data_IF_352327567235
#
_entry.id   IF_352327567235
#
_cell.length_a   1.000
_cell.length_b   1.000
_cell.length_c   1.000
_cell.angle_alpha   90.00
_cell.angle_beta   90.00
_cell.angle_gamma   90.00
#
_symmetry.space_group_name_H-M   'P 1'
#
loop_
_entity.id
_entity.type
_entity.pdbx_description
1 polymer ?
#
# COMPACT_ATOMS: atom_id res chain seq x y z
N UNK A 1 -3.28 -24.99 23.99
CA UNK A 1 -4.55 -24.96 22.54
C UNK A 1 -3.47 -26.25 21.77
N UNK A 2 -4.29 -27.12 21.03
CA UNK A 2 -3.37 -28.00 20.01
C UNK A 2 -2.60 -26.89 19.00
N UNK A 3 -2.04 -27.47 18.54
CA UNK A 3 -0.95 -26.77 17.43
C UNK A 3 -2.02 -26.78 15.96
N UNK A 4 -2.62 -25.66 15.74
CA UNK A 4 -3.53 -25.37 14.48
C UNK A 4 -2.92 -25.72 13.34
N UNK A 5 -2.85 -27.16 12.34
CA UNK A 5 -2.68 -27.31 11.19
C UNK A 5 -2.46 -26.99 10.43
N UNK A 6 -2.05 -26.94 9.19
CA UNK A 6 -2.03 -25.80 8.10
C UNK A 6 -3.19 -25.71 7.65
N UNK A 7 -4.07 -26.60 7.17
CA UNK A 7 -5.22 -26.84 6.82
C UNK A 7 -6.75 -26.28 7.60
N UNK A 8 -6.50 -26.07 8.96
CA UNK A 8 -7.60 -25.63 9.91
C UNK A 8 -6.79 -24.00 9.97
N UNK A 9 -5.74 -23.46 9.51
CA UNK A 9 -5.73 -21.93 9.48
C UNK A 9 -6.08 -21.45 8.14
N UNK A 10 -6.54 -22.34 7.29
CA UNK A 10 -7.64 -21.55 5.86
C UNK A 10 -9.10 -21.31 6.29
N UNK A 11 -9.38 -21.70 7.47
CA UNK A 11 -10.80 -21.39 8.02
C UNK A 11 -10.75 -19.87 8.63
N UNK A 12 -9.80 -19.33 8.39
CA UNK A 12 -9.51 -18.01 8.79
C UNK A 12 -9.57 -17.09 7.31
N UNK A 13 -10.56 -15.99 7.20
CA UNK A 13 -11.01 -15.14 6.00
C UNK A 13 -9.59 -14.45 5.52
N UNK A 14 -8.28 -13.97 6.70
CA UNK A 14 -7.20 -13.32 5.86
C UNK A 14 -6.14 -14.39 5.81
N UNK A 15 -6.17 -15.40 6.20
CA UNK A 15 -5.27 -16.50 6.00
C UNK A 15 -5.35 -17.19 4.70
N UNK A 16 -6.57 -17.54 4.55
CA UNK A 16 -7.05 -17.82 2.99
C UNK A 16 -6.86 -16.66 2.35
N UNK A 17 -7.64 -15.43 2.18
CA UNK A 17 -7.68 -14.38 0.98
C UNK A 17 -5.56 -14.33 0.87
N UNK A 18 -4.91 -14.05 1.98
CA UNK A 18 -3.13 -14.20 1.44
C UNK A 18 -3.15 -15.30 0.78
N UNK A 19 -3.65 -16.40 1.39
CA UNK A 19 -2.87 -17.50 0.33
C UNK A 19 -3.37 -17.65 -0.92
N UNK A 20 -4.70 -17.17 -1.70
CA UNK A 20 -5.67 -16.93 -2.88
C UNK A 20 -4.87 -16.27 -3.49
N UNK A 21 -4.37 -15.07 -2.97
CA UNK A 21 -3.64 -13.93 -3.50
C UNK A 21 -2.09 -14.20 -4.04
N UNK A 22 -1.45 -15.08 -2.78
CA UNK A 22 -0.10 -15.17 -3.54
C UNK A 22 0.13 -16.29 -4.13
N UNK A 23 -0.48 -17.41 -4.14
CA UNK A 23 -0.99 -18.36 -5.14
C UNK A 23 -1.51 -17.57 -6.38
N UNK A 24 -2.38 -16.41 -6.94
CA UNK A 24 -2.58 -15.86 -8.26
C UNK A 24 -1.10 -14.90 -8.72
N UNK A 25 -0.17 -14.95 -7.74
CA UNK A 25 1.14 -14.35 -8.39
C UNK A 25 2.28 -15.59 -8.05
N UNK A 26 2.34 -16.39 -7.49
CA UNK A 26 3.38 -17.70 -7.45
C UNK A 26 2.22 -19.16 -7.26
N UNK A 27 2.44 -19.82 -8.73
CA UNK A 27 1.21 -20.62 -8.21
C UNK A 27 1.70 -21.88 -7.57
N UNK A 28 2.75 -22.28 -7.29
CA UNK A 28 3.95 -22.96 -6.23
C UNK A 28 3.04 -22.48 -4.87
N UNK A 29 3.07 -21.20 -4.24
CA UNK A 29 2.35 -20.58 -3.24
C UNK A 29 1.22 -21.67 -2.44
N UNK A 30 1.83 -22.17 -1.41
CA UNK A 30 0.36 -23.11 -0.73
C UNK A 30 1.14 -22.87 0.48
N UNK A 31 -0.02 -23.20 1.31
CA UNK A 31 0.29 -22.86 3.20
C UNK A 31 0.32 -24.26 3.33
N UNK A 32 2.04 -24.36 4.19
CA UNK A 32 2.66 -25.44 4.38
C UNK A 32 2.75 -25.38 5.93
N UNK A 33 3.79 -26.24 6.77
CA UNK A 33 3.74 -25.97 7.89
C UNK A 33 5.08 -24.94 8.01
N UNK A 34 5.90 -24.74 7.22
CA UNK A 34 6.77 -24.16 7.03
C UNK A 34 6.96 -22.92 7.17
N UNK A 35 5.96 -22.13 6.73
CA UNK A 35 5.43 -21.22 6.58
C UNK A 35 3.73 -20.43 7.28
N UNK A 36 3.48 -21.97 8.10
CA UNK A 36 1.77 -21.03 8.57
C UNK A 36 2.04 -19.99 9.47
N UNK A 37 3.26 -20.20 10.42
CA UNK A 37 3.60 -19.14 11.27
C UNK A 37 3.73 -17.85 10.69
N UNK A 38 5.05 -17.66 10.00
CA UNK A 38 4.79 -16.64 9.04
C UNK A 38 3.50 -15.71 8.51
N UNK A 39 2.83 -16.70 8.01
CA UNK A 39 1.36 -16.46 7.06
C UNK A 39 0.70 -15.74 7.96
N UNK A 40 0.29 -16.53 9.42
CA UNK A 40 -0.54 -15.86 10.86
C UNK A 40 -0.04 -14.84 11.31
N UNK A 41 1.04 -14.45 11.23
CA UNK A 41 2.38 -13.59 11.42
C UNK A 41 1.84 -12.25 10.72
N UNK A 42 1.80 -12.04 9.31
CA UNK A 42 1.42 -11.34 8.69
C UNK A 42 -0.10 -10.90 8.88
N UNK A 43 -0.92 -11.89 9.30
CA UNK A 43 -2.66 -11.82 8.84
C UNK A 43 -2.67 -10.74 10.27
N UNK A 44 -2.29 -11.05 11.17
CA UNK A 44 -2.62 -10.63 12.28
C UNK A 44 -2.16 -9.14 12.29
N UNK A 45 -0.41 -8.92 11.98
CA UNK A 45 -0.10 -7.74 11.96
C UNK A 45 -0.93 -6.66 10.91
N UNK A 46 -1.19 -7.14 9.60
CA UNK A 46 -1.85 -6.25 9.03
C UNK A 46 -3.56 -6.17 9.28
N UNK A 47 -4.19 -7.21 10.41
CA UNK A 47 -5.47 -6.69 11.18
C UNK A 47 -6.30 -7.42 10.17
N UNK A 48 -6.26 -8.11 9.34
CA UNK A 48 -6.88 -9.01 8.69
C UNK A 48 -7.42 -7.68 7.39
N UNK A 49 -6.60 -6.82 6.64
CA UNK A 49 -7.08 -5.63 6.59
C UNK A 49 -7.07 -6.49 4.91
N UNK A 50 -8.26 -6.67 4.17
CA UNK A 50 -7.87 -7.16 2.80
C UNK A 50 -7.00 -6.55 1.66
N UNK A 51 -7.16 -5.24 1.30
CA UNK A 51 -5.88 -4.36 0.62
C UNK A 51 -4.62 -4.66 1.38
N UNK A 52 -4.13 -4.85 2.45
CA UNK A 52 -3.09 -5.04 3.23
C UNK A 52 -2.27 -6.47 2.89
N UNK A 53 -3.51 -7.05 2.90
CA UNK A 53 -3.23 -8.94 2.46
C UNK A 53 -2.71 -8.46 1.19
N UNK A 54 -3.60 -8.17 0.35
CA UNK A 54 -2.80 -8.27 -1.09
C UNK A 54 -1.73 -7.71 -1.08
N UNK A 55 -1.71 -6.74 -0.86
CA UNK A 55 -0.28 -5.91 -1.28
C UNK A 55 0.93 -7.03 -0.40
N UNK A 56 0.88 -7.40 0.30
CA UNK A 56 1.67 -8.64 1.16
C UNK A 56 1.75 -9.59 0.64
N UNK A 57 0.96 -10.42 0.23
CA UNK A 57 0.88 -11.17 -0.67
C UNK A 57 1.77 -11.32 -2.06
N UNK A 58 1.80 -10.06 -3.00
CA UNK A 58 2.25 -9.72 -4.05
C UNK A 58 3.52 -9.73 -4.12
N UNK A 59 4.36 -9.77 -2.84
CA UNK A 59 5.64 -9.81 -2.50
C UNK A 59 5.99 -11.28 -2.36
N UNK A 60 5.35 -12.36 -2.53
CA UNK A 60 5.91 -13.63 -2.23
C UNK A 60 6.76 -14.43 -3.48
N UNK A 61 6.74 -13.25 -4.49
CA UNK A 61 7.73 -13.55 -5.49
C UNK A 61 8.69 -13.26 -5.62
N UNK A 62 9.64 -12.47 -4.71
CA UNK A 62 10.77 -12.06 -4.77
C UNK A 62 11.25 -11.90 -2.79
N UNK A 63 10.35 -12.02 -1.98
CA UNK A 63 10.17 -12.47 -0.41
C UNK A 63 9.70 -13.36 0.06
N UNK A 64 10.22 -14.49 0.78
CA UNK A 64 9.41 -15.50 1.89
C UNK A 64 8.25 -14.87 2.54
N UNK A 65 7.50 -15.56 2.82
CA UNK A 65 6.31 -15.10 3.86
C UNK A 65 7.58 -14.91 5.13
N UNK A 66 8.33 -15.69 6.24
CA UNK A 66 9.38 -15.16 7.02
C UNK A 66 9.49 -13.73 6.95
N UNK A 67 10.20 -13.48 5.40
CA UNK A 67 11.37 -12.27 5.06
C UNK A 67 9.88 -11.02 4.98
N UNK A 68 8.43 -11.39 4.41
CA UNK A 68 7.82 -10.45 4.68
C UNK A 68 7.51 -10.11 6.05
N UNK A 69 6.99 -11.17 7.09
CA UNK A 69 6.91 -10.98 8.27
C UNK A 69 7.62 -9.97 9.28
N UNK A 70 9.51 -10.82 9.31
CA UNK A 70 10.15 -10.12 9.53
C UNK A 70 10.44 -8.56 9.20
N UNK A 71 10.06 -7.72 7.79
CA UNK A 71 9.96 -6.52 7.82
C UNK A 71 8.83 -5.71 8.35
N UNK A 72 7.59 -6.50 8.45
CA UNK A 72 7.06 -6.23 9.18
C UNK A 72 7.75 -5.38 10.87
N UNK A 73 7.77 -6.05 11.44
CA UNK A 73 8.77 -5.54 12.71
C UNK A 73 9.29 -4.33 12.92
N UNK A 74 9.92 -4.15 11.88
CA UNK A 74 11.30 -2.97 11.75
C UNK A 74 10.42 -1.15 11.95
N UNK A 75 9.12 -1.49 11.25
CA UNK A 75 8.76 -0.23 11.48
C UNK A 75 7.24 0.17 12.24
N UNK A 76 6.81 -1.41 13.07
CA UNK A 76 6.10 -0.86 14.12
C UNK A 76 6.77 -1.37 15.32
N UNK A 77 7.91 -1.82 15.61
CA UNK A 77 8.69 -1.53 17.03
C UNK A 77 8.78 0.24 17.42
N UNK A 78 8.46 1.26 16.74
CA UNK A 78 9.21 2.28 16.89
C UNK A 78 7.67 2.58 17.47
N UNK A 79 6.91 1.95 17.40
CA UNK A 79 5.20 2.65 17.61
C UNK A 79 4.42 1.96 18.58
N UNK A 80 5.18 0.41 19.52
CA UNK A 80 4.48 0.37 20.38
C UNK A 80 4.87 0.55 21.86
N UNK A 81 5.94 1.55 22.06
CA UNK A 81 5.74 2.33 23.50
C UNK A 81 4.97 3.31 23.72
N UNK A 82 3.77 3.08 23.70
CA UNK A 82 2.69 4.20 24.23
C UNK A 82 0.89 3.51 24.25
N UNK A 83 0.86 3.57 25.33
CA UNK A 83 -0.58 2.96 25.61
C UNK A 83 -1.52 3.94 25.31
N UNK A 84 -2.74 3.33 24.85
CA UNK A 84 -4.20 4.01 25.25
C UNK A 84 -5.55 4.56 23.95
N UNK A 85 -5.20 3.81 22.85
CA UNK A 85 -6.81 4.17 22.41
C UNK A 85 -7.05 2.97 21.11
N UNK A 86 -7.62 2.51 21.38
CA UNK A 86 -8.73 1.43 20.07
C UNK A 86 -9.05 2.38 18.96
N UNK A 87 -9.15 3.67 18.97
CA UNK A 87 -9.19 4.35 17.88
C UNK A 87 -8.47 5.00 17.12
N UNK A 88 -7.10 4.82 17.42
CA UNK A 88 -5.85 5.13 17.05
C UNK A 88 -5.56 4.03 16.15
N UNK A 89 -5.75 2.90 16.62
CA UNK A 89 -4.96 1.87 16.07
C UNK A 89 -5.65 1.53 14.32
N UNK A 90 -6.13 2.36 14.34
CA UNK A 90 -6.47 1.64 12.49
C UNK A 90 -6.42 2.65 11.79
N UNK A 91 -5.55 3.97 12.36
CA UNK A 91 -4.89 5.34 11.64
C UNK A 91 -3.97 4.67 11.45
N UNK A 92 -2.96 4.63 12.50
CA UNK A 92 -2.07 3.70 12.55
C UNK A 92 -1.27 2.35 11.86
N UNK A 93 -2.10 1.54 11.52
CA UNK A 93 -1.63 0.68 10.48
C UNK A 93 -2.32 0.93 8.93
N UNK A 94 -3.24 2.14 8.52
CA UNK A 94 -3.38 2.55 7.43
C UNK A 94 -2.39 3.37 7.24
N UNK A 95 -1.76 4.34 7.79
CA UNK A 95 -0.16 5.66 7.88
C UNK A 95 0.48 4.40 7.39
N UNK A 96 1.10 3.21 8.30
CA UNK A 96 1.97 2.40 7.98
C UNK A 96 1.79 1.79 6.92
N UNK A 97 0.73 1.51 6.27
CA UNK A 97 0.51 0.56 5.27
C UNK A 97 0.63 1.31 3.63
N UNK A 98 0.43 3.17 4.32
CA UNK A 98 0.48 4.21 3.29
C UNK A 98 2.16 4.36 3.11
N UNK A 99 2.89 3.99 4.58
CA UNK A 99 4.30 4.59 4.56
C UNK A 99 5.15 3.49 3.53
N UNK A 100 4.25 2.14 4.13
CA UNK A 100 5.08 0.96 2.95
C UNK A 100 5.21 1.20 1.33
N UNK A 101 3.42 1.76 1.19
CA UNK A 101 3.17 1.93 -0.16
C UNK A 101 4.46 3.13 -0.72
N UNK A 102 4.59 3.99 -0.05
CA UNK A 102 4.81 5.56 -0.46
C UNK A 102 6.86 4.65 -0.65
N UNK A 103 6.90 4.14 -0.06
CA UNK A 103 8.65 3.65 -0.01
C UNK A 103 8.77 2.88 -0.88
N UNK A 104 8.15 1.86 -1.48
CA UNK A 104 7.96 1.42 -2.84
C UNK A 104 7.83 2.04 -4.29
N UNK A 105 7.63 3.06 -4.30
CA UNK A 105 7.61 3.75 -5.43
C UNK A 105 8.91 4.38 -5.83
N UNK A 106 8.82 4.19 -6.98
CA UNK A 106 10.05 4.96 -7.83
C UNK A 106 10.75 6.39 -7.36
N UNK A 107 11.47 7.39 -8.10
CA UNK A 107 11.84 8.45 -7.12
C UNK A 107 11.02 9.54 -7.78
N UNK A 108 10.80 9.75 -9.20
CA UNK A 108 9.72 10.19 -10.11
C UNK A 108 8.28 9.85 -9.57
N UNK A 109 7.50 8.69 -9.46
CA UNK A 109 6.13 8.27 -8.34
C UNK A 109 6.65 9.09 -7.36
N UNK A 110 7.24 8.75 -6.33
CA UNK A 110 7.57 9.59 -5.47
C UNK A 110 7.24 11.06 -4.83
N UNK A 111 7.72 11.91 -6.04
CA UNK A 111 7.63 13.02 -6.50
C UNK A 111 6.40 14.18 -7.02
N UNK A 112 6.14 12.76 -7.80
CA UNK A 112 4.45 13.38 -8.35
C UNK A 112 3.57 13.07 -7.57
N UNK A 113 3.26 12.30 -6.38
CA UNK A 113 2.60 11.88 -5.31
C UNK A 113 2.64 12.90 -4.35
N UNK A 114 4.17 13.32 -4.06
CA UNK A 114 3.66 14.47 -3.24
C UNK A 114 3.33 16.08 -4.03
N UNK A 115 3.62 16.83 -5.24
CA UNK A 115 2.84 17.60 -5.62
C UNK A 115 1.94 17.37 -6.25
N UNK A 116 1.21 16.56 -6.01
CA UNK A 116 -0.46 16.02 -6.35
C UNK A 116 -1.32 16.63 -4.98
N UNK A 117 0.06 16.43 -3.81
CA UNK A 117 -0.71 16.95 -2.53
C UNK A 117 -1.67 18.44 -2.39
N UNK A 118 -0.84 19.51 -3.71
CA UNK A 118 -1.54 20.39 -3.98
C UNK A 118 -2.70 20.61 -4.29
N UNK A 119 -3.38 20.00 -4.82
CA UNK A 119 -4.92 19.80 -5.21
C UNK A 119 -5.68 19.88 -3.82
N UNK A 120 -6.39 20.62 -4.14
CA UNK A 120 -7.48 20.49 -2.63
C UNK A 120 -9.00 19.52 -3.10
N UNK A 121 -8.63 19.54 -4.30
CA UNK A 121 -10.00 18.43 -5.43
C UNK A 121 -9.59 17.83 -6.73
N UNK A 122 -10.34 17.13 -7.25
CA UNK A 122 -9.60 16.66 -8.51
C UNK A 122 -8.80 17.58 -9.23
N UNK A 123 -7.77 16.71 -10.11
CA UNK A 123 -7.25 17.99 -11.29
C UNK A 123 -7.44 16.85 -12.86
N UNK A 124 -6.95 17.70 -13.89
CA UNK A 124 -6.73 16.91 -15.01
C UNK A 124 -5.30 16.45 -15.17
N UNK A 125 -5.23 16.10 -16.49
CA UNK A 125 -3.71 15.43 -16.61
C UNK A 125 -2.88 16.72 -17.00
N UNK A 126 -3.77 17.44 -18.10
CA UNK A 126 -2.94 19.02 -18.51
C UNK A 126 -2.49 19.88 -17.30
N UNK A 127 -3.37 20.05 -15.82
CA UNK A 127 -2.73 20.78 -14.94
C UNK A 127 -1.93 19.59 -13.90
N UNK A 128 -2.09 18.35 -14.28
CA UNK A 128 -0.81 17.78 -13.51
C UNK A 128 0.33 18.16 -13.90
N UNK A 129 0.30 18.10 -15.44
CA UNK A 129 1.50 18.32 -16.62
C UNK A 129 2.56 19.47 -15.94
N UNK A 130 1.21 20.57 -15.78
CA UNK A 130 1.81 22.13 -15.85
C UNK A 130 1.94 22.34 -14.54
N UNK A 131 1.80 21.95 -13.51
CA UNK A 131 2.38 22.29 -12.02
C UNK A 131 3.21 21.28 -11.66
N UNK A 132 2.91 19.91 -11.54
CA UNK A 132 3.83 19.13 -11.24
C UNK A 132 4.93 18.73 -12.15
N UNK A 133 5.60 18.79 -12.90
CA UNK A 133 6.66 18.64 -14.29
C UNK A 133 7.86 20.00 -13.25
N UNK A 134 8.97 19.11 -13.47
CA UNK A 134 9.96 19.77 -12.84
C UNK A 134 11.38 19.05 -12.61
N UNK A 135 12.07 19.63 -11.58
CA UNK A 135 12.96 18.65 -10.76
C UNK A 135 12.58 17.18 -10.41
N UNK A 136 13.65 16.84 -11.11
CA UNK A 136 13.11 14.77 -11.01
C UNK A 136 11.73 14.33 -11.61
N UNK A 137 11.75 15.08 -12.24
CA UNK A 137 10.13 14.91 -13.09
C UNK A 137 9.82 15.51 -14.10
N UNK A 138 9.97 14.78 -15.44
CA UNK A 138 10.02 15.87 -16.78
C UNK A 138 8.34 15.61 -16.91
N UNK A 139 8.10 16.58 -17.69
CA UNK A 139 6.48 17.03 -18.39
C UNK A 139 6.01 16.08 -19.30
N UNK A 140 6.61 15.27 -20.00
CA UNK A 140 6.36 13.90 -21.19
C UNK A 140 6.57 12.82 -19.91
N UNK A 141 6.85 12.79 -18.53
CA UNK A 141 7.13 11.40 -17.89
C UNK A 141 5.75 11.63 -16.92
N UNK A 142 5.06 12.54 -16.95
CA UNK A 142 3.81 12.89 -15.85
C UNK A 142 2.83 11.85 -15.90
N UNK A 143 2.78 11.52 -17.47
CA UNK A 143 1.16 10.85 -18.03
C UNK A 143 1.53 9.33 -17.48
N UNK A 144 2.97 8.89 -17.85
CA UNK A 144 3.69 7.87 -17.04
C UNK A 144 3.15 7.33 -16.07
N UNK A 145 3.65 8.38 -15.03
CA UNK A 145 4.27 7.86 -14.23
C UNK A 145 2.70 8.29 -12.67
N UNK A 146 1.53 8.84 -13.57
CA UNK A 146 0.16 9.22 -13.22
C UNK A 146 -0.04 7.87 -13.27
N UNK A 147 -0.60 7.20 -14.98
CA UNK A 147 -0.80 6.12 -14.72
C UNK A 147 -0.52 4.85 -13.91
N UNK A 148 1.02 4.76 -13.03
CA UNK A 148 1.46 3.74 -12.31
C UNK A 148 0.41 3.86 -11.19
N UNK A 149 0.56 5.52 -10.54
CA UNK A 149 0.13 5.97 -9.22
C UNK A 149 -1.38 5.34 -9.41
N UNK A 150 -2.28 5.43 -10.42
CA UNK A 150 -3.72 4.83 -10.39
C UNK A 150 -3.48 3.44 -10.63
N UNK A 151 -2.72 2.48 -11.42
CA UNK A 151 -2.51 0.92 -11.15
C UNK A 151 -2.19 0.96 -9.76
N UNK A 152 -1.52 1.29 -8.80
CA UNK A 152 -0.41 1.15 -7.36
C UNK A 152 -2.60 1.60 -6.26
N UNK A 153 -3.31 2.19 -7.25
CA UNK A 153 -4.43 2.54 -6.59
C UNK A 153 -4.28 3.45 -5.37
N UNK A 154 -3.22 4.47 -5.59
CA UNK A 154 -2.55 5.78 -4.59
C UNK A 154 -3.30 6.89 -5.66
N UNK A 155 -3.89 7.32 -6.95
CA UNK A 155 -4.87 8.09 -7.34
C UNK A 155 -5.97 7.15 -8.20
N UNK A 156 -7.41 8.02 -7.53
CA UNK A 156 -8.65 7.63 -8.98
C UNK A 156 -8.47 8.07 -9.91
N UNK A 157 -8.73 7.52 -11.04
CA UNK A 157 -9.20 8.30 -12.38
C UNK A 157 -10.56 7.87 -12.49
N UNK A 158 -11.24 9.25 -13.21
CA UNK A 158 -13.06 8.96 -13.29
C UNK A 158 -12.58 9.71 -15.05
N UNK A 159 -12.61 8.36 -15.38
CA UNK A 159 -12.89 8.76 -17.05
C UNK A 159 -14.41 8.26 -17.85
N UNK A 160 -14.77 7.76 -16.86
CA UNK A 160 -16.72 7.16 -17.74
C UNK A 160 -17.90 8.33 -17.98
N UNK A 161 -17.46 9.32 -17.04
CA UNK A 161 -18.92 10.41 -16.89
C UNK A 161 -18.21 11.33 -16.99
N UNK A 162 -17.57 12.40 -18.22
CA UNK A 162 -17.13 13.57 -18.16
C UNK A 162 -16.27 13.72 -19.80
N UNK A 163 -16.44 14.72 -20.15
CA UNK A 163 -15.60 15.08 -21.47
C UNK A 163 -14.11 14.71 -21.41
N UNK A 164 -14.00 15.21 -20.23
CA UNK A 164 -12.31 14.78 -19.78
C UNK A 164 -12.30 14.29 -18.56
N UNK A 165 -11.10 13.38 -18.82
CA UNK A 165 -10.73 12.28 -17.67
C UNK A 165 -10.09 13.57 -16.22
N UNK A 166 -10.86 13.10 -15.29
CA UNK A 166 -10.50 13.88 -14.11
C UNK A 166 -9.87 12.52 -12.90
N UNK A 167 -8.91 12.94 -12.44
CA UNK A 167 -8.06 12.78 -11.42
C UNK A 167 -7.90 12.70 -9.86
N UNK A 168 -8.09 12.51 -8.49
CA UNK A 168 -7.97 12.62 -7.22
C UNK A 168 -7.58 12.25 -6.41
N UNK A 169 -6.64 12.02 -5.66
CA UNK A 169 -6.58 11.53 -4.86
C UNK A 169 -7.51 11.51 -3.66
N UNK A 170 -7.41 10.52 -2.37
CA UNK A 170 -8.52 9.91 -1.79
C UNK A 170 -7.69 10.49 -0.38
N UNK A 171 -8.78 11.64 0.00
CA UNK A 171 -8.73 11.99 1.26
C UNK A 171 -7.36 11.96 2.45
N UNK A 172 -7.54 10.53 2.67
CA UNK A 172 -6.17 9.76 3.68
C UNK A 172 -4.91 9.88 2.90
N UNK A 173 -5.22 9.82 1.65
CA UNK A 173 -3.78 9.69 1.04
C UNK A 173 -3.34 11.07 0.82
N UNK A 174 -4.09 11.91 0.23
CA UNK A 174 -3.88 13.34 -0.12
C UNK A 174 -3.28 13.91 1.30
N UNK A 175 -3.65 13.48 2.65
CA UNK A 175 -3.78 14.42 3.84
C UNK A 175 -1.88 13.67 4.02
N UNK A 176 -1.88 12.51 3.53
CA UNK A 176 -0.25 11.60 3.72
C UNK A 176 0.41 12.73 2.92
N UNK A 177 0.28 12.83 1.46
CA UNK A 177 1.05 12.97 0.39
C UNK A 177 1.51 14.81 1.15
N UNK A 178 0.31 15.66 1.50
CA UNK A 178 0.81 17.05 2.14
C UNK A 178 1.90 16.82 2.90
N UNK A 179 1.98 15.79 3.99
CA UNK A 179 3.15 15.29 5.22
C UNK A 179 4.46 15.85 4.79
N UNK A 180 4.61 14.46 2.98
CA UNK A 180 5.27 14.24 2.51
C UNK A 180 5.95 15.16 1.66
N UNK A 181 5.11 16.06 1.02
CA UNK A 181 5.75 17.63 0.72
C UNK A 181 5.94 18.47 1.26
N UNK A 182 5.86 18.27 2.42
CA UNK A 182 6.03 19.31 3.36
C UNK A 182 7.34 18.96 4.27
N UNK A 183 7.53 17.72 4.33
CA UNK A 183 9.20 17.46 4.58
C UNK A 183 9.79 17.02 3.56
N UNK A 184 9.97 17.12 2.40
CA UNK A 184 10.60 17.51 1.58
C UNK A 184 11.00 18.50 1.01
N UNK A 185 10.72 19.87 1.37
CA UNK A 185 10.71 21.38 1.02
C UNK A 185 10.10 21.75 0.47
#
# INVERSE_FOLDING_TARGET
>A
APPLGATSLLEYDAVRLFVERAHAVVPTFHLAENNAHAVVEICQRLDGIPLALELASARVNVLTAGQIAARLDDRFALLTNGSRAAHVAHHHTLRAAIDWSHGLLTAEEQTLFRRLAAFAAGFTLDTAEAVCAGEGLAEKRVLDVLASLVDKSLVVAETTSRAQARYRLLETIREYAREKLDAAG
#
